data_IF_310707789245
#
_entry.id   IF_310707789245
#
_cell.length_a   1.000
_cell.length_b   1.000
_cell.length_c   1.000
_cell.angle_alpha   90.00
_cell.angle_beta   90.00
_cell.angle_gamma   90.00
#
_symmetry.space_group_name_H-M   'P 1'
#
loop_
_entity.id
_entity.type
_entity.pdbx_description
1 polymer ?
#
# COMPACT_ATOMS: atom_id res chain seq x y z
N UNK A 1 0.61 -5.93 -2.74
CA UNK A 1 -0.22 -6.71 -3.08
C UNK A 1 0.14 -7.07 -1.21
N UNK A 2 -1.66 -6.91 -0.39
CA UNK A 2 -1.55 -6.75 0.72
C UNK A 2 -2.35 -7.42 1.31
N UNK A 3 -2.18 -8.26 2.13
CA UNK A 3 -3.42 -9.14 2.91
C UNK A 3 -4.14 -8.25 4.36
N UNK A 4 -5.28 -8.08 4.59
CA UNK A 4 -5.55 -7.18 5.95
C UNK A 4 -6.51 -8.76 6.35
N UNK A 5 -5.63 -9.11 7.75
CA UNK A 5 -6.26 -9.98 8.91
C UNK A 5 -7.83 -9.49 9.10
N UNK A 6 -8.72 -10.67 9.44
CA UNK A 6 -9.95 -10.25 9.57
C UNK A 6 -9.84 -9.50 11.30
N UNK A 7 -11.36 -8.67 11.61
CA UNK A 7 -11.36 -8.19 12.84
C UNK A 7 -11.39 -8.61 13.91
N UNK A 8 -11.05 -9.22 15.35
CA UNK A 8 -11.73 -9.42 15.99
C UNK A 8 -12.90 -8.39 16.28
N UNK A 9 -13.83 -9.29 16.73
CA UNK A 9 -15.82 -9.12 17.51
C UNK A 9 -15.42 -7.48 17.52
N UNK A 10 -14.46 -7.03 18.36
CA UNK A 10 -13.97 -5.57 18.46
C UNK A 10 -13.23 -5.04 17.47
N UNK A 11 -13.72 -5.12 16.59
CA UNK A 11 -13.79 -3.45 15.32
C UNK A 11 -12.48 -2.99 15.18
N UNK A 12 -11.10 -3.40 15.24
CA UNK A 12 -10.21 -2.71 15.10
C UNK A 12 -8.80 -3.78 14.12
N UNK A 13 -9.46 -3.07 12.84
CA UNK A 13 -7.94 -3.85 11.73
C UNK A 13 -6.44 -3.57 12.62
N UNK A 14 -5.69 -4.38 12.46
CA UNK A 14 -4.15 -4.39 12.48
C UNK A 14 -3.53 -4.46 11.40
N UNK A 15 -3.02 -2.87 10.93
CA UNK A 15 -2.13 -2.90 9.52
C UNK A 15 -0.86 -3.54 9.79
N UNK A 16 -0.66 -5.17 8.89
CA UNK A 16 0.53 -5.31 8.60
C UNK A 16 1.29 -4.81 7.79
N UNK A 17 2.34 -3.94 8.31
CA UNK A 17 4.09 -3.51 7.49
C UNK A 17 3.78 -2.58 6.31
N UNK A 18 4.52 -1.80 6.25
CA UNK A 18 5.30 -0.33 6.00
C UNK A 18 5.17 -0.06 4.48
N UNK A 19 4.68 1.25 4.12
CA UNK A 19 4.18 1.65 3.18
C UNK A 19 5.63 1.76 2.17
N UNK A 20 6.32 1.14 1.01
CA UNK A 20 6.85 1.95 0.22
C UNK A 20 6.70 1.61 -0.87
N UNK A 21 5.90 2.63 -1.72
CA UNK A 21 6.01 2.99 -3.48
C UNK A 21 7.24 2.83 -3.98
N UNK A 22 7.63 1.25 -4.24
CA UNK A 22 8.25 1.57 -5.54
C UNK A 22 7.98 2.55 -7.06
N UNK A 23 8.20 3.46 -6.93
CA UNK A 23 8.27 4.14 -8.71
C UNK A 23 9.40 3.37 -9.54
N UNK A 24 9.23 2.53 -10.12
CA UNK A 24 9.52 2.04 -11.34
C UNK A 24 9.81 3.05 -12.56
N UNK A 25 10.70 3.75 -12.80
CA UNK A 25 10.68 4.82 -14.25
C UNK A 25 11.18 3.92 -15.16
N UNK A 26 10.71 3.98 -16.42
CA UNK A 26 10.29 3.27 -17.96
C UNK A 26 11.80 3.92 -18.01
N UNK A 27 12.59 2.82 -18.73
CA UNK A 27 14.01 3.26 -19.14
C UNK A 27 14.08 3.14 -20.21
N UNK A 28 13.14 4.70 -21.04
CA UNK A 28 12.94 5.73 -22.25
C UNK A 28 14.88 6.02 -22.17
N UNK A 29 15.75 5.79 -22.99
CA UNK A 29 16.92 6.43 -23.51
C UNK A 29 16.98 7.37 -24.18
N UNK A 30 16.87 8.75 -24.06
CA UNK A 30 16.96 9.62 -25.08
C UNK A 30 18.19 10.63 -24.42
N UNK A 31 19.04 10.73 -24.82
CA UNK A 31 20.79 11.69 -24.70
C UNK A 31 20.13 12.70 -24.99
N UNK A 32 19.95 13.63 -24.28
CA UNK A 32 20.16 15.42 -24.77
C UNK A 32 21.02 15.97 -23.49
N UNK A 33 22.16 16.44 -23.91
CA UNK A 33 23.17 17.16 -23.12
C UNK A 33 22.76 18.76 -23.58
N UNK A 34 22.48 19.21 -22.44
CA UNK A 34 22.78 20.72 -21.93
C UNK A 34 22.85 20.88 -20.55
N UNK A 35 23.50 22.52 -20.76
CA UNK A 35 24.29 22.55 -19.22
C UNK A 35 23.08 23.18 -18.27
N UNK A 36 23.56 22.97 -16.98
CA UNK A 36 23.32 22.99 -15.73
C UNK A 36 23.75 24.97 -15.55
N UNK A 37 22.62 25.63 -15.42
CA UNK A 37 22.34 26.71 -14.61
C UNK A 37 21.84 26.96 -13.15
N UNK A 38 22.60 27.51 -11.98
CA UNK A 38 22.15 27.82 -10.92
C UNK A 38 21.08 29.13 -10.52
N UNK A 39 19.51 28.61 -10.50
CA UNK A 39 18.76 29.60 -9.63
C UNK A 39 18.62 28.94 -7.87
N UNK A 40 19.29 29.88 -7.64
CA UNK A 40 19.13 30.07 -6.61
C UNK A 40 17.66 30.46 -5.67
N UNK A 41 16.66 29.87 -5.11
CA UNK A 41 15.88 30.09 -4.38
C UNK A 41 15.91 30.65 -3.17
N UNK A 42 15.69 31.96 -2.77
CA UNK A 42 15.75 32.39 -0.93
C UNK A 42 14.49 31.80 -0.56
N UNK A 43 14.77 30.57 0.53
CA UNK A 43 13.49 30.65 1.63
C UNK A 43 13.66 31.67 2.48
N UNK A 44 12.56 32.53 2.77
CA UNK A 44 12.83 33.87 3.90
C UNK A 44 11.91 32.70 4.81
N UNK A 45 12.95 32.46 5.71
CA UNK A 45 12.39 31.93 6.84
C UNK A 45 12.29 33.03 7.87
N UNK A 46 11.10 33.19 8.58
CA UNK A 46 10.39 33.60 9.75
C UNK A 46 11.36 33.54 10.74
N UNK A 47 11.39 34.90 11.75
CA UNK A 47 12.33 34.67 13.38
C UNK A 47 11.29 33.67 14.42
N UNK A 48 12.38 32.87 14.61
CA UNK A 48 11.72 32.11 15.78
C UNK A 48 12.09 32.43 17.33
N UNK A 49 11.62 32.98 18.63
CA UNK A 49 11.42 33.45 19.73
C UNK A 49 12.52 32.80 20.85
N UNK A 50 13.58 33.37 20.82
CA UNK A 50 14.74 33.12 21.35
C UNK A 50 14.83 32.64 23.24
N UNK A 51 14.43 31.45 23.66
CA UNK A 51 14.50 31.49 24.97
C UNK A 51 16.54 31.24 25.31
N UNK A 52 16.96 32.64 26.07
CA UNK A 52 17.72 32.10 26.61
C UNK A 52 18.18 31.25 27.32
N UNK A 53 18.88 30.04 27.49
CA UNK A 53 19.04 28.89 28.61
C UNK A 53 20.57 28.89 29.01
N UNK A 54 20.96 29.44 30.09
CA UNK A 54 22.19 29.91 30.26
C UNK A 54 23.01 28.55 30.54
N UNK A 55 24.31 27.73 29.85
CA UNK A 55 24.98 27.25 30.41
C UNK A 55 25.98 26.56 31.05
N UNK A 56 26.14 26.83 31.96
CA UNK A 56 27.06 26.50 32.98
C UNK A 56 27.79 25.61 33.00
N UNK A 57 29.27 25.31 32.13
CA UNK A 57 29.68 24.76 32.17
C UNK A 57 30.09 23.99 33.05
N UNK A 58 30.32 22.92 33.83
CA UNK A 58 30.77 22.08 34.93
C UNK A 58 31.19 21.28 34.49
N UNK A 59 32.89 21.05 34.68
CA UNK A 59 34.03 20.47 34.00
C UNK A 59 34.39 19.06 35.51
N UNK A 60 33.72 17.94 35.27
CA UNK A 60 33.96 16.79 35.82
C UNK A 60 35.08 16.12 35.94
N UNK A 61 36.14 16.34 35.94
CA UNK A 61 37.71 15.93 35.81
C UNK A 61 37.82 14.15 35.84
N UNK A 62 36.55 13.00 36.04
CA UNK A 62 37.01 11.94 36.20
C UNK A 62 37.39 11.07 34.76
N UNK A 63 37.05 11.81 33.80
CA UNK A 63 36.89 10.97 32.14
C UNK A 63 38.39 10.78 31.56
N UNK A 64 39.68 10.77 32.05
CA UNK A 64 40.48 11.09 31.70
C UNK A 64 42.13 9.60 31.52
N UNK A 65 41.01 8.62 32.42
CA UNK A 65 42.01 7.40 31.91
C UNK A 65 41.76 5.85 31.84
N UNK A 66 40.39 5.73 31.41
CA UNK A 66 39.84 4.53 31.16
C UNK A 66 39.21 4.77 29.38
N UNK A 67 40.80 5.00 28.65
CA UNK A 67 41.30 4.44 27.24
C UNK A 67 42.04 3.69 27.07
N UNK A 68 43.01 3.19 28.16
CA UNK A 68 43.86 2.30 27.75
C UNK A 68 43.82 0.62 28.27
N UNK A 69 42.46 0.18 28.54
CA UNK A 69 42.72 -0.67 28.86
C UNK A 69 41.72 -2.23 28.55
N UNK A 70 41.16 -1.27 27.40
CA UNK A 70 39.99 -2.30 26.60
C UNK A 70 40.53 -3.01 25.38
N UNK A 71 41.69 -3.04 25.45
CA UNK A 71 42.09 -3.42 23.93
C UNK A 71 42.67 -4.62 24.01
N UNK A 72 42.36 -5.38 25.07
CA UNK A 72 43.35 -6.46 25.23
C UNK A 72 42.44 -8.25 25.99
N UNK A 73 41.47 -7.91 25.34
CA UNK A 73 40.15 -8.29 25.71
C UNK A 73 39.06 -8.77 24.69
N UNK A 74 39.98 -8.71 23.76
CA UNK A 74 38.88 -8.91 22.37
C UNK A 74 39.64 -10.26 21.32
N UNK A 75 39.29 -11.43 21.67
CA UNK A 75 39.30 -12.62 21.13
C UNK A 75 40.43 -13.47 21.81
N UNK A 76 39.88 -14.85 22.26
CA UNK A 76 39.20 -15.87 21.35
C UNK A 76 37.61 -16.06 21.95
N UNK A 77 37.53 -16.93 21.00
CA UNK A 77 35.78 -17.52 20.91
C UNK A 77 34.87 -16.64 20.39
N UNK A 78 34.25 -16.97 19.18
CA UNK A 78 33.53 -18.37 18.90
C UNK A 78 33.87 -18.72 17.08
N UNK A 79 34.12 -19.63 17.16
CA UNK A 79 34.23 -20.34 15.90
C UNK A 79 32.74 -21.17 16.23
N UNK A 80 31.27 -20.24 16.27
CA UNK A 80 30.26 -21.04 15.79
C UNK A 80 30.10 -20.95 14.91
N UNK A 81 30.34 -22.23 14.19
CA UNK A 81 29.99 -22.86 12.56
C UNK A 81 28.53 -22.67 13.13
N UNK A 82 27.98 -21.90 12.19
CA UNK A 82 26.37 -21.87 11.78
C UNK A 82 25.89 -23.43 11.78
N UNK A 83 24.81 -23.56 12.82
CA UNK A 83 24.74 -25.05 12.27
C UNK A 83 23.66 -25.03 10.59
N UNK A 84 24.31 -26.11 10.03
CA UNK A 84 23.93 -26.08 9.25
C UNK A 84 22.13 -25.76 8.67
N UNK A 85 22.05 -24.31 7.83
CA UNK A 85 20.67 -24.15 7.99
C UNK A 85 19.53 -25.09 7.78
N UNK A 86 18.68 -25.68 8.59
CA UNK A 86 17.54 -26.37 8.32
C UNK A 86 17.05 -25.40 7.57
N UNK A 87 17.02 -25.77 6.21
CA UNK A 87 16.01 -25.42 4.70
C UNK A 87 14.45 -25.79 5.99
N UNK A 88 14.19 -24.85 6.16
CA UNK A 88 12.97 -24.36 6.44
C UNK A 88 11.92 -24.55 4.96
N UNK A 89 11.95 -26.01 4.68
CA UNK A 89 10.68 -25.90 4.06
C UNK A 89 9.81 -25.18 4.01
N UNK A 90 9.88 -23.75 3.11
CA UNK A 90 8.97 -22.84 3.46
C UNK A 90 7.85 -23.10 3.01
N UNK A 91 7.09 -23.94 3.35
CA UNK A 91 5.44 -23.93 3.25
C UNK A 91 5.13 -23.61 4.11
N UNK A 92 5.30 -22.09 4.71
CA UNK A 92 4.51 -21.46 5.13
C UNK A 92 3.30 -20.91 4.50
N UNK A 93 2.56 -21.19 4.60
CA UNK A 93 0.83 -21.00 4.24
C UNK A 93 1.05 -19.72 3.74
N UNK A 94 1.14 -19.41 2.40
CA UNK A 94 1.35 -17.82 1.85
C UNK A 94 0.53 -17.53 0.55
N UNK A 95 -0.30 -16.38 0.60
CA UNK A 95 -0.86 -15.81 -0.54
C UNK A 95 0.06 -15.27 -1.64
N UNK A 96 0.31 -15.36 -2.26
CA UNK A 96 1.38 -15.18 -2.97
C UNK A 96 1.17 -14.72 -4.75
N UNK A 97 0.92 -13.84 -5.30
CA UNK A 97 0.59 -14.03 -6.49
C UNK A 97 1.79 -13.44 -7.36
N UNK A 98 1.73 -14.31 -8.01
CA UNK A 98 3.13 -14.26 -9.18
C UNK A 98 2.83 -13.40 -10.38
N UNK A 99 3.43 -12.24 -10.59
CA UNK A 99 2.99 -11.57 -11.69
C UNK A 99 3.46 -12.00 -12.82
N UNK A 100 3.30 -11.81 -14.43
CA UNK A 100 4.08 -11.64 -15.32
C UNK A 100 4.42 -10.76 -15.63
N UNK A 101 5.08 -10.34 -17.24
CA UNK A 101 5.33 -9.19 -17.69
C UNK A 101 4.18 -8.16 -17.47
N UNK A 102 4.32 -6.78 -17.53
CA UNK A 102 3.22 -5.60 -17.32
C UNK A 102 2.65 -5.60 -18.63
N UNK A 103 0.79 -5.96 -18.33
CA UNK A 103 0.01 -5.46 -18.73
C UNK A 103 -0.13 -4.00 -19.79
N UNK A 104 -0.58 -4.02 -21.03
CA UNK A 104 -1.29 -2.63 -21.37
C UNK A 104 -2.73 -2.13 -20.83
N UNK A 105 -2.95 -1.67 -20.07
CA UNK A 105 -4.23 -0.95 -19.92
C UNK A 105 -4.62 0.36 -20.22
N UNK A 106 -5.59 0.55 -21.25
CA UNK A 106 -6.37 1.86 -21.69
C UNK A 106 -7.17 1.93 -20.84
N UNK A 107 -6.97 3.57 -19.86
CA UNK A 107 -7.84 4.27 -19.23
C UNK A 107 -8.86 4.69 -20.36
N UNK A 108 -10.20 4.95 -20.09
CA UNK A 108 -11.20 5.90 -20.42
C UNK A 108 -12.23 6.54 -19.91
N UNK A 109 -13.09 6.97 -20.30
CA UNK A 109 -14.65 7.16 -19.73
C UNK A 109 -15.31 5.85 -20.38
N UNK A 110 -16.08 5.06 -19.42
CA UNK A 110 -16.92 4.21 -19.65
C UNK A 110 -17.81 4.02 -19.54
N UNK A 111 -19.00 3.54 -19.95
CA UNK A 111 -20.26 3.08 -19.26
C UNK A 111 -20.53 2.15 -18.82
N UNK A 112 -19.80 1.49 -18.41
CA UNK A 112 -19.58 0.31 -17.16
C UNK A 112 -19.64 0.69 -15.72
N UNK A 113 -20.09 0.14 -14.67
CA UNK A 113 -20.46 0.64 -13.81
C UNK A 113 -21.56 1.47 -12.89
N UNK A 114 -22.09 1.90 -13.87
CA UNK A 114 -23.30 2.32 -13.68
C UNK A 114 -23.92 2.84 -12.40
N UNK A 115 -24.30 4.48 -11.72
CA UNK A 115 -24.57 4.38 -10.18
C UNK A 115 -26.27 4.03 -10.05
N UNK A 116 -27.00 3.65 -11.23
CA UNK A 116 -28.30 3.30 -11.18
C UNK A 116 -28.22 2.06 -12.46
N UNK A 117 -29.50 1.47 -12.20
CA UNK A 117 -30.22 0.95 -13.59
C UNK A 117 -29.20 -0.68 -13.23
N UNK A 118 -29.80 -1.85 -13.85
CA UNK A 118 -29.77 -2.76 -13.47
C UNK A 118 -28.65 -3.77 -13.65
N UNK A 119 -28.30 -3.12 -15.29
CA UNK A 119 -26.79 -3.21 -15.52
C UNK A 119 -25.39 -2.81 -14.61
N UNK A 120 -26.11 -1.81 -14.64
CA UNK A 120 -24.95 -0.82 -13.01
C UNK A 120 -24.51 -2.24 -11.73
N UNK A 121 -26.06 -2.15 -11.25
CA UNK A 121 -26.56 -2.80 -10.50
C UNK A 121 -25.62 -4.48 -10.28
N UNK A 122 -25.58 -4.98 -11.73
CA UNK A 122 -25.18 -6.80 -11.85
C UNK A 122 -23.28 -6.38 -12.18
N UNK A 123 -23.13 -5.06 -12.70
CA UNK A 123 -21.69 -5.21 -13.12
C UNK A 123 -20.68 -4.75 -11.10
N UNK A 124 -21.67 -3.97 -10.39
CA UNK A 124 -20.98 -3.63 -9.26
C UNK A 124 -21.06 -4.82 -7.98
N UNK A 125 -22.07 -5.77 -8.71
CA UNK A 125 -22.35 -6.97 -8.03
C UNK A 125 -21.05 -8.27 -8.56
N UNK A 126 -20.40 -7.67 -9.58
CA UNK A 126 -19.35 -8.71 -10.01
C UNK A 126 -18.03 -8.36 -9.75
N UNK A 127 -17.98 -7.65 -8.96
CA UNK A 127 -16.90 -7.24 -8.46
C UNK A 127 -15.87 -7.83 -7.89
N UNK A 128 -16.26 -8.88 -7.58
CA UNK A 128 -15.46 -9.80 -6.50
C UNK A 128 -15.44 -10.95 -6.84
N UNK A 129 -14.35 -11.74 -7.04
CA UNK A 129 -14.15 -13.54 -7.54
C UNK A 129 -15.59 -14.16 -6.76
N UNK A 130 -16.08 -15.38 -7.35
CA UNK A 130 -17.10 -15.82 -7.30
C UNK A 130 -16.74 -16.57 -5.73
N UNK A 131 -15.46 -16.51 -5.28
CA UNK A 131 -15.42 -17.31 -3.69
C UNK A 131 -16.00 -16.13 -2.82
N UNK A 132 -15.82 -14.88 -3.27
CA UNK A 132 -15.58 -13.52 -2.46
C UNK A 132 -14.10 -13.08 -2.33
N UNK A 133 -14.00 -12.32 -0.96
CA UNK A 133 -13.08 -11.47 -0.57
C UNK A 133 -12.19 -11.79 -0.27
N UNK A 134 -12.37 -13.32 0.61
CA UNK A 134 -11.53 -14.15 2.10
C UNK A 134 -10.57 -14.89 1.46
N UNK A 135 -9.52 -14.71 1.44
CA UNK A 135 -8.57 -15.66 1.53
C UNK A 135 -7.84 -16.47 2.60
N UNK A 136 -7.55 -17.17 2.77
CA UNK A 136 -7.31 -17.92 3.99
C UNK A 136 -5.32 -18.23 3.99
N UNK A 137 -4.73 -18.00 5.06
CA UNK A 137 -3.35 -18.43 4.62
C UNK A 137 -3.62 -18.79 6.00
N UNK A 138 -2.73 -20.29 6.57
CA UNK A 138 -2.98 -21.20 7.54
C UNK A 138 -4.54 -21.12 7.95
N UNK A 139 -4.59 -20.74 9.19
CA UNK A 139 -5.73 -21.23 10.20
C UNK A 139 -6.67 -19.66 10.31
N UNK A 140 -5.82 -18.74 9.62
CA UNK A 140 -6.01 -17.19 9.76
C UNK A 140 -7.00 -17.28 8.39
N UNK A 141 -7.92 -16.00 8.83
CA UNK A 141 -8.95 -15.36 7.26
C UNK A 141 -7.95 -14.15 7.92
N UNK A 142 -7.91 -13.75 6.04
CA UNK A 142 -7.65 -12.60 5.23
C UNK A 142 -8.30 -12.03 4.45
N UNK A 143 -8.40 -10.31 4.13
CA UNK A 143 -9.12 -10.00 2.88
C UNK A 143 -7.75 -8.85 1.56
N UNK A 144 -8.02 -9.73 0.64
CA UNK A 144 -6.85 -8.86 -0.29
C UNK A 144 -7.40 -7.30 -0.31
N UNK A 145 -6.51 -6.30 0.07
CA UNK A 145 -6.39 -4.76 -0.53
C UNK A 145 -7.35 -4.67 -1.23
N UNK A 146 -7.36 -5.27 -2.34
CA UNK A 146 -7.94 -4.83 -3.87
C UNK A 146 -9.62 -4.83 -3.53
N UNK A 147 -9.75 -6.42 -3.26
CA UNK A 147 -11.50 -6.45 -2.57
C UNK A 147 -12.38 -6.22 -2.03
N UNK A 148 -11.64 -5.38 -1.06
CA UNK A 148 -11.95 -5.18 0.41
C UNK A 148 -12.56 -3.15 -0.14
N UNK A 149 -11.54 -2.62 -1.13
CA UNK A 149 -11.64 -1.76 -1.75
C UNK A 149 -12.30 -1.42 -2.61
N UNK A 150 -12.84 -2.72 -3.60
CA UNK A 150 -14.03 -2.97 -4.44
C UNK A 150 -15.24 -3.04 -3.95
N UNK A 151 -15.34 -3.64 -2.62
CA UNK A 151 -16.62 -3.78 -2.00
C UNK A 151 -17.11 -2.81 -1.17
N UNK A 152 -16.10 -2.07 -0.85
CA UNK A 152 -16.02 -0.76 -0.19
C UNK A 152 -16.91 0.50 -0.88
N UNK A 153 -16.70 0.24 -2.11
CA UNK A 153 -17.17 1.43 -2.94
C UNK A 153 -18.51 0.84 -3.71
N UNK A 154 -18.97 -0.39 -3.58
CA UNK A 154 -20.54 -0.64 -3.79
C UNK A 154 -21.16 -0.26 -2.89
N UNK A 155 -20.45 -0.59 -1.41
CA UNK A 155 -21.49 -0.05 0.21
C UNK A 155 -21.84 1.18 -0.26
N UNK A 156 -20.62 2.05 -0.41
CA UNK A 156 -21.03 3.53 -0.16
C UNK A 156 -21.91 3.99 -1.59
N UNK A 157 -21.86 3.35 -2.70
CA UNK A 157 -22.55 3.67 -3.65
C UNK A 157 -24.05 3.32 -3.60
N UNK A 158 -24.28 1.87 -3.14
CA UNK A 158 -26.00 1.52 -2.61
C UNK A 158 -26.89 2.49 -1.35
N UNK A 159 -25.47 3.37 -0.58
CA UNK A 159 -26.02 4.35 0.30
C UNK A 159 -26.21 5.43 -0.15
N UNK A 160 -25.52 6.00 -1.58
CA UNK A 160 -25.14 7.25 -2.40
C UNK A 160 -26.81 7.12 -2.91
N UNK A 161 -26.99 6.29 -3.43
CA UNK A 161 -28.12 6.33 -4.42
C UNK A 161 -29.70 5.96 -3.37
N UNK A 162 -29.66 5.10 -2.58
CA UNK A 162 -31.08 5.24 -1.41
C UNK A 162 -31.68 6.77 -1.51
N UNK A 163 -30.97 7.89 -1.45
CA UNK A 163 -31.33 9.52 -1.50
C UNK A 163 -31.96 9.47 0.16
N UNK A 164 -31.41 8.39 1.29
CA UNK A 164 -32.17 8.80 2.22
C UNK A 164 -31.42 9.82 3.57
N UNK A 165 -32.71 10.28 3.84
CA UNK A 165 -32.32 11.58 5.16
C UNK A 165 -31.43 11.10 6.12
N UNK A 166 -31.13 9.93 6.56
CA UNK A 166 -30.62 9.44 7.60
C UNK A 166 -28.73 9.50 7.57
N UNK A 167 -28.42 9.21 8.38
CA UNK A 167 -27.12 9.55 8.84
C UNK A 167 -26.39 8.43 8.18
N UNK A 168 -25.12 8.63 7.36
CA UNK A 168 -24.42 7.33 6.75
C UNK A 168 -24.44 6.36 7.94
N UNK A 169 -24.78 4.87 7.21
CA UNK A 169 -24.49 3.89 8.31
C UNK A 169 -22.94 3.31 8.63
N UNK A 170 -22.39 2.54 9.62
CA UNK A 170 -21.29 3.11 10.33
C UNK A 170 -20.51 1.80 9.42
N UNK A 171 -21.07 0.99 8.64
CA UNK A 171 -20.49 0.35 7.57
C UNK A 171 -19.75 1.37 6.71
N UNK A 172 -20.73 2.56 6.32
CA UNK A 172 -20.15 3.18 5.05
C UNK A 172 -19.27 4.03 5.84
N UNK A 173 -19.12 4.65 6.96
CA UNK A 173 -18.58 5.20 7.74
C UNK A 173 -17.24 4.94 7.63
N UNK A 174 -16.90 3.15 7.80
CA UNK A 174 -16.01 2.35 8.02
C UNK A 174 -15.29 2.63 6.82
N UNK A 175 -15.68 2.22 5.61
CA UNK A 175 -15.52 1.85 3.92
C UNK A 175 -14.72 3.48 3.36
N UNK A 176 -15.22 4.45 4.03
CA UNK A 176 -15.00 6.11 3.46
C UNK A 176 -13.61 6.19 4.62
N UNK A 177 -13.57 5.69 5.61
CA UNK A 177 -12.02 6.01 6.57
C UNK A 177 -11.13 4.86 6.04
N UNK A 178 -11.47 3.93 5.65
CA UNK A 178 -11.13 2.98 5.22
C UNK A 178 -10.37 3.11 3.26
N UNK A 179 -10.68 3.89 2.79
CA UNK A 179 -10.87 4.06 1.26
C UNK A 179 -9.68 5.39 1.51
N UNK A 180 -9.78 6.22 2.56
CA UNK A 180 -9.15 7.67 2.78
C UNK A 180 -8.16 7.52 3.32
N UNK A 181 -7.44 6.42 3.99
CA UNK A 181 -6.47 5.60 4.40
C UNK A 181 -5.19 5.08 3.36
N UNK A 182 -6.06 4.31 2.32
CA UNK A 182 -5.35 3.50 1.59
C UNK A 182 -4.61 4.91 0.51
N UNK A 183 -5.73 5.74 -0.10
CA UNK A 183 -5.43 6.68 -0.82
C UNK A 183 -3.90 7.28 -0.70
N UNK A 184 -4.18 7.63 1.31
CA UNK A 184 -3.57 8.52 1.60
C UNK A 184 -1.77 7.80 1.22
N UNK A 185 -2.05 6.43 1.43
CA UNK A 185 -0.80 5.65 1.50
C UNK A 185 -0.27 5.38 0.17
N UNK A 186 -1.12 5.08 -0.80
CA UNK A 186 -0.65 4.57 -2.24
C UNK A 186 -1.05 5.81 -3.06
N UNK A 187 -1.32 7.24 -2.79
CA UNK A 187 -1.39 8.34 -3.82
C UNK A 187 -0.58 7.77 -5.55
N UNK A 188 -1.67 7.98 -6.08
CA UNK A 188 -0.73 7.84 -8.41
C UNK A 188 -0.66 9.21 -8.48
N UNK A 189 0.63 9.51 -8.22
CA UNK A 189 1.66 10.85 -8.70
C UNK A 189 1.49 11.34 -10.05
N UNK A 190 0.61 10.55 -10.86
CA UNK A 190 0.66 10.79 -12.59
C UNK A 190 0.20 11.69 -12.51
N UNK A 191 0.21 13.12 -13.06
CA UNK A 191 0.36 14.16 -14.02
C UNK A 191 -0.68 13.67 -15.02
N UNK A 192 -2.05 14.29 -15.35
CA UNK A 192 -2.93 13.88 -15.89
C UNK A 192 -2.19 15.02 -17.31
N UNK A 193 -2.37 15.00 -18.60
CA UNK A 193 -2.06 15.69 -19.67
C UNK A 193 -3.42 16.85 -19.59
N UNK A 194 -2.93 17.89 -20.07
CA UNK A 194 -3.52 19.39 -20.70
C UNK A 194 -4.59 19.12 -21.64
N UNK A 195 -5.76 19.34 -21.90
CA UNK A 195 -6.26 19.10 -23.20
C UNK A 195 -6.55 20.69 -24.11
N UNK A 196 -6.77 21.68 -22.90
CA UNK A 196 -6.90 22.67 -23.01
C UNK A 196 -6.26 23.90 -22.30
N UNK A 197 -5.92 25.24 -22.79
CA UNK A 197 -5.65 26.01 -22.24
C UNK A 197 -6.25 26.62 -20.79
N UNK A 198 -7.41 26.15 -20.46
CA UNK A 198 -8.36 26.50 -19.60
C UNK A 198 -8.28 25.54 -18.55
N UNK A 199 -7.13 24.25 -18.78
CA UNK A 199 -6.84 23.64 -17.66
C UNK A 199 -7.43 22.43 -17.64
N UNK A 200 -8.46 21.84 -18.88
CA UNK A 200 -9.05 20.55 -18.88
C UNK A 200 -8.22 19.54 -19.40
N UNK A 201 -8.40 18.52 -18.23
CA UNK A 201 -7.08 17.48 -18.13
C UNK A 201 -7.84 16.22 -19.15
N UNK A 202 -7.16 15.34 -19.51
CA UNK A 202 -6.88 14.66 -20.41
C UNK A 202 -7.35 13.24 -19.59
N UNK A 203 -8.34 12.32 -19.22
CA UNK A 203 -8.76 11.40 -18.87
C UNK A 203 -8.34 9.79 -19.61
N UNK A 204 -8.47 10.45 -20.76
CA UNK A 204 -7.92 9.20 -21.87
C UNK A 204 -6.08 9.11 -21.85
N UNK A 205 -5.61 7.83 -21.76
CA UNK A 205 -4.15 7.88 -21.75
C UNK A 205 -3.79 5.96 -21.37
N UNK A 206 -2.61 5.61 -22.04
CA UNK A 206 -2.59 4.03 -22.13
C UNK A 206 -1.35 4.03 -20.66
N UNK A 207 -1.56 2.64 -19.71
CA UNK A 207 -0.60 2.52 -18.77
C UNK A 207 -0.47 1.42 -19.01
N UNK A 208 1.27 0.86 -18.24
CA UNK A 208 1.49 -0.51 -17.80
C UNK A 208 1.10 -0.58 -16.67
N UNK A 209 0.53 -2.06 -16.21
CA UNK A 209 -0.07 -2.52 -14.95
C UNK A 209 0.44 -3.60 -14.90
N UNK A 210 0.08 -4.41 -13.81
CA UNK A 210 0.16 -5.50 -13.13
C UNK A 210 -1.36 -6.18 -13.89
N UNK A 211 -1.19 -7.48 -13.98
CA UNK A 211 -2.56 -8.34 -14.79
C UNK A 211 -3.28 -8.76 -13.44
N UNK A 212 -3.87 -8.05 -13.04
CA UNK A 212 -4.80 -8.20 -11.74
C UNK A 212 -5.77 -9.72 -11.98
N UNK A 213 -5.76 -9.79 -13.55
CA UNK A 213 -6.49 -11.57 -13.21
C UNK A 213 -5.69 -12.48 -12.62
N UNK A 214 -4.62 -12.47 -12.22
CA UNK A 214 -3.51 -13.21 -11.69
C UNK A 214 -4.03 -13.27 -9.90
N UNK A 215 -4.56 -12.12 -9.58
CA UNK A 215 -5.00 -11.70 -8.36
C UNK A 215 -6.35 -13.02 -7.53
N UNK A 216 -7.44 -12.60 -9.42
CA UNK A 216 -8.40 -13.45 -9.06
C UNK A 216 -8.69 -14.68 -9.30
N UNK A 217 -7.52 -15.42 -9.85
CA UNK A 217 -7.05 -16.28 -10.09
C UNK A 217 -6.58 -17.47 -8.82
N UNK A 218 -5.49 -16.16 -8.06
CA UNK A 218 -5.30 -16.95 -6.94
C UNK A 218 -5.84 -16.94 -5.79
N UNK A 219 -7.09 -15.73 -5.52
CA UNK A 219 -8.05 -15.87 -4.63
C UNK A 219 -9.20 -16.93 -4.85
N UNK A 220 -9.46 -17.32 -5.86
CA UNK A 220 -10.17 -18.26 -6.35
C UNK A 220 -9.49 -20.21 -5.81
N UNK A 221 -8.56 -20.02 -6.61
CA UNK A 221 -7.72 -21.61 -6.23
C UNK A 221 -7.73 -21.52 -4.46
N UNK A 222 -6.73 -20.22 -3.58
CA UNK A 222 -7.13 -20.65 -2.36
C UNK A 222 -8.00 -20.97 -2.08
N UNK A 223 -9.45 -20.69 -2.16
CA UNK A 223 -10.80 -20.55 -1.59
C UNK A 223 -11.23 -21.81 -2.09
N UNK A 224 -11.21 -22.75 -3.04
CA UNK A 224 -11.17 -23.78 -3.18
C UNK A 224 -10.34 -25.25 -2.63
N UNK A 225 -9.24 -24.53 -2.84
CA UNK A 225 -8.44 -25.59 -1.81
C UNK A 225 -8.80 -25.32 -0.15
N UNK A 226 -9.12 -24.02 0.66
CA UNK A 226 -10.03 -24.33 1.77
C UNK A 226 -11.25 -25.04 1.87
N UNK A 227 -11.82 -24.78 0.61
CA UNK A 227 -13.13 -25.85 1.11
C UNK A 227 -12.88 -27.48 1.41
N UNK A 228 -11.82 -27.96 -0.23
CA UNK A 228 -11.62 -29.58 0.02
C UNK A 228 -10.81 -29.55 0.86
N UNK A 229 -10.25 -28.98 1.63
CA UNK A 229 -9.14 -29.29 3.03
C UNK A 229 -10.27 -29.06 4.05
N UNK A 230 -11.64 -29.11 4.49
CA UNK A 230 -12.71 -28.97 5.13
C UNK A 230 -13.45 -30.17 4.98
N UNK A 231 -13.48 -31.42 3.94
CA UNK A 231 -14.00 -32.47 3.38
C UNK A 231 -12.96 -33.64 4.19
#
# INVERSE_FOLDING_TARGET
MYLLGAPPASGFWRPSTRCNGAYQPLRGGLRTTTPALPVSLNLAVAPDSARKMKLTRTFCPLTFTITLGSLICIIPMTLATSPPGHAMNDKSPSFSVEFDDAVAMHIADSVHYELHGEEGAQEWANLLPPGGHVVHVGDEEYTVTMFHQLQCLDIIRKEYIMTTTQPPSTLTVHCMNYLRQTILCQSNLRLESVKSPTGQASRTYDTACRDWTKVYEEAERNHETNIAGRD
#
